data_IF_054223219046
#
_entry.id   IF_054223219046
#
_cell.length_a   1.000
_cell.length_b   1.000
_cell.length_c   1.000
_cell.angle_alpha   90.00
_cell.angle_beta   90.00
_cell.angle_gamma   90.00
#
_symmetry.space_group_name_H-M   'P 1'
#
loop_
_entity.id
_entity.type
_entity.pdbx_description
1 polymer ?
#
# COMPACT_ATOMS: atom_id res chain seq x y z
N UNK A 1 29.96 -0.91 23.19
CA UNK A 1 30.19 -1.35 22.06
C UNK A 1 29.22 -2.95 22.24
N UNK A 2 28.55 -2.81 21.74
CA UNK A 2 28.08 -4.58 22.05
C UNK A 2 28.32 -5.15 20.37
N UNK A 3 29.14 -6.13 19.98
CA UNK A 3 29.11 -6.75 19.21
C UNK A 3 28.19 -8.00 19.26
N UNK A 4 26.79 -7.63 18.33
CA UNK A 4 26.13 -8.56 18.37
C UNK A 4 26.83 -9.58 17.48
N UNK A 5 26.42 -10.84 17.51
CA UNK A 5 27.44 -11.99 16.93
C UNK A 5 26.33 -12.31 16.23
N UNK A 6 26.44 -11.90 14.89
CA UNK A 6 25.45 -12.93 13.93
C UNK A 6 26.04 -13.98 13.26
N UNK A 7 25.29 -14.57 13.51
CA UNK A 7 24.83 -16.50 13.82
C UNK A 7 23.32 -17.37 13.26
N UNK A 8 23.50 -18.15 12.66
CA UNK A 8 22.73 -18.78 12.31
C UNK A 8 21.26 -18.99 13.66
N UNK A 9 21.87 -18.88 14.64
CA UNK A 9 20.51 -18.87 16.10
C UNK A 9 20.70 -17.27 16.39
N UNK A 10 20.91 -16.37 15.93
CA UNK A 10 19.99 -15.10 16.05
C UNK A 10 19.02 -14.90 16.37
N UNK A 11 18.84 -14.66 17.25
CA UNK A 11 17.06 -14.13 17.98
C UNK A 11 16.53 -12.99 16.71
N UNK A 12 17.19 -11.98 15.98
CA UNK A 12 16.87 -11.45 14.93
C UNK A 12 16.33 -11.88 13.51
N UNK A 13 17.18 -13.14 13.12
CA UNK A 13 17.18 -13.95 11.95
C UNK A 13 15.74 -15.17 12.22
N UNK A 14 16.19 -15.52 13.52
CA UNK A 14 14.83 -16.48 14.09
C UNK A 14 13.57 -15.64 13.72
N UNK A 15 13.46 -14.22 14.62
CA UNK A 15 11.81 -13.68 14.78
C UNK A 15 12.08 -12.90 12.93
N UNK A 16 12.60 -12.62 12.12
CA UNK A 16 12.30 -12.35 10.62
C UNK A 16 11.74 -13.86 10.06
N UNK A 17 12.38 -14.96 10.20
CA UNK A 17 12.06 -16.01 9.86
C UNK A 17 10.91 -16.80 9.81
N UNK A 18 10.50 -16.45 11.20
CA UNK A 18 8.97 -17.22 12.12
C UNK A 18 7.98 -15.74 11.50
N UNK A 19 8.40 -14.51 11.64
CA UNK A 19 7.03 -13.86 10.80
C UNK A 19 7.18 -13.78 9.68
N UNK A 20 7.57 -14.02 8.64
CA UNK A 20 7.57 -14.87 6.98
C UNK A 20 6.90 -15.76 7.06
N UNK A 21 7.36 -16.60 7.99
CA UNK A 21 6.45 -18.04 7.88
C UNK A 21 5.25 -17.89 8.34
N UNK A 22 4.96 -17.50 9.35
CA UNK A 22 3.45 -17.24 9.73
C UNK A 22 2.70 -16.30 8.55
N UNK A 23 3.05 -15.34 7.82
CA UNK A 23 2.85 -14.59 7.30
C UNK A 23 2.08 -15.52 5.60
N UNK A 24 3.68 -15.97 5.46
CA UNK A 24 3.18 -17.11 4.22
C UNK A 24 1.74 -18.05 4.92
N UNK A 25 1.79 -18.95 5.67
CA UNK A 25 0.86 -19.67 6.11
C UNK A 25 -0.63 -18.89 5.87
N UNK A 26 -0.33 -17.89 6.39
CA UNK A 26 -2.08 -16.40 6.55
C UNK A 26 -2.02 -16.12 5.21
N UNK A 27 -1.35 -16.04 4.44
CA UNK A 27 -2.04 -15.78 2.80
C UNK A 27 -2.74 -16.84 2.75
N UNK A 28 -2.97 -18.12 2.38
CA UNK A 28 -3.72 -18.78 1.65
C UNK A 28 -5.12 -18.91 2.39
N UNK A 29 -5.32 -17.94 3.99
CA UNK A 29 -6.85 -18.08 3.92
C UNK A 29 -7.00 -17.05 3.60
N UNK A 30 -6.92 -16.06 3.00
CA UNK A 30 -7.42 -14.94 2.13
C UNK A 30 -6.19 -14.51 0.93
N UNK A 31 -6.22 -15.38 -0.05
CA UNK A 31 -5.47 -14.99 -1.07
C UNK A 31 -6.04 -13.57 -1.98
N UNK A 32 -7.12 -13.45 -2.29
CA UNK A 32 -7.54 -12.32 -3.03
C UNK A 32 -7.07 -10.56 -2.26
N UNK A 33 -7.45 -11.01 -1.66
CA UNK A 33 -7.67 -9.33 -0.87
C UNK A 33 -6.55 -9.34 0.40
N UNK A 34 -6.10 -10.31 1.06
CA UNK A 34 -5.07 -10.50 2.27
C UNK A 34 -6.77 -10.04 3.34
N UNK A 35 -5.66 -9.84 4.85
CA UNK A 35 -6.30 -9.63 5.90
C UNK A 35 -6.67 -7.96 5.80
N UNK A 36 -6.19 -7.43 5.00
CA UNK A 36 -6.50 -5.74 4.99
C UNK A 36 -5.13 -5.37 5.65
N UNK A 37 -5.05 -3.70 5.37
CA UNK A 37 -4.04 -2.81 5.16
C UNK A 37 -3.88 -3.15 7.19
N UNK A 38 -2.85 -2.83 7.55
CA UNK A 38 -2.10 -2.86 8.86
C UNK A 38 -3.12 -4.22 10.28
N UNK A 39 -2.84 -5.42 9.22
CA UNK A 39 -3.73 -6.07 10.21
C UNK A 39 -2.89 -7.32 10.02
N UNK A 40 -1.92 -6.88 9.94
CA UNK A 40 -0.58 -8.40 10.10
C UNK A 40 -0.56 -8.87 11.26
N UNK A 41 -0.66 -8.39 12.35
CA UNK A 41 -0.68 -8.79 13.58
C UNK A 41 -1.56 -10.03 13.94
N UNK A 42 -2.91 -9.80 13.26
CA UNK A 42 -3.43 -10.73 13.03
C UNK A 42 -3.57 -12.14 12.60
N UNK A 43 -3.20 -11.90 11.37
CA UNK A 43 -2.81 -13.45 10.29
C UNK A 43 -1.14 -14.20 11.32
N UNK A 44 -0.31 -12.96 12.15
CA UNK A 44 0.66 -13.21 12.20
C UNK A 44 0.67 -14.34 13.82
N UNK A 45 -0.59 -13.76 14.24
CA UNK A 45 -0.68 -14.27 15.73
C UNK A 45 -1.84 -15.56 15.80
N UNK A 46 -2.37 -15.91 13.88
CA UNK A 46 -2.88 -17.39 13.92
C UNK A 46 -2.21 -18.28 13.88
N UNK A 47 -1.01 -17.60 13.19
CA UNK A 47 -0.02 -18.87 12.81
C UNK A 47 1.28 -18.60 13.76
N UNK A 48 1.67 -18.05 14.18
CA UNK A 48 2.80 -17.46 15.22
C UNK A 48 2.79 -18.97 15.79
N UNK A 49 4.13 -19.78 15.79
CA UNK A 49 4.90 -20.93 15.81
C UNK A 49 5.12 -20.80 17.79
N UNK A 50 4.32 -21.10 18.79
CA UNK A 50 4.91 -20.99 20.26
C UNK A 50 5.94 -21.33 20.60
N UNK A 51 6.47 -22.73 19.52
CA UNK A 51 7.79 -23.32 20.27
C UNK A 51 8.94 -22.73 19.40
N UNK A 52 8.86 -21.89 18.55
CA UNK A 52 10.00 -21.22 17.88
C UNK A 52 10.86 -20.33 18.40
N UNK A 53 10.97 -20.20 20.04
CA UNK A 53 11.52 -19.57 20.91
C UNK A 53 11.40 -18.27 20.77
N UNK A 54 10.91 -17.30 19.88
CA UNK A 54 10.29 -16.12 19.53
C UNK A 54 9.54 -15.64 20.04
N UNK A 55 9.88 -14.17 21.04
CA UNK A 55 9.09 -13.94 22.46
C UNK A 55 8.49 -12.28 21.83
N UNK A 56 8.98 -11.70 20.17
CA UNK A 56 9.02 -10.47 20.41
C UNK A 56 7.29 -10.80 19.29
N UNK A 57 6.37 -10.02 19.46
CA UNK A 57 5.20 -9.82 18.92
C UNK A 57 5.31 -8.80 17.48
N UNK A 58 4.55 -9.42 16.55
CA UNK A 58 5.23 -8.84 14.86
C UNK A 58 3.60 -7.88 14.82
N UNK A 59 3.69 -7.09 14.70
CA UNK A 59 3.24 -6.46 13.98
C UNK A 59 3.30 -6.05 11.85
N UNK A 60 4.33 -6.35 11.95
CA UNK A 60 4.44 -6.60 10.55
C UNK A 60 5.41 -7.62 9.96
N UNK A 61 5.45 -7.87 8.73
CA UNK A 61 6.20 -9.11 7.70
C UNK A 61 7.67 -9.23 8.28
N UNK A 62 8.34 -7.88 8.33
CA UNK A 62 9.64 -8.02 8.26
C UNK A 62 10.12 -7.88 6.45
N UNK A 63 9.16 -8.19 5.67
CA UNK A 63 9.72 -8.17 3.69
C UNK A 63 8.33 -7.45 3.76
N UNK A 64 8.67 -6.50 2.79
CA UNK A 64 7.87 -5.78 2.04
C UNK A 64 6.68 -6.80 0.96
N UNK A 65 7.22 -7.55 0.65
CA UNK A 65 6.21 -8.49 -0.30
C UNK A 65 5.99 -9.27 -0.11
N UNK A 66 5.93 -9.97 1.12
CA UNK A 66 5.36 -11.01 2.32
C UNK A 66 3.73 -9.95 2.57
N UNK A 67 4.41 -9.01 3.44
CA UNK A 67 3.62 -7.94 4.34
C UNK A 67 2.75 -7.60 2.76
N UNK A 68 2.73 -7.17 1.90
CA UNK A 68 2.11 -6.67 0.50
C UNK A 68 1.15 -7.81 0.31
N UNK A 69 1.82 -9.12 0.32
CA UNK A 69 0.80 -10.21 -0.08
C UNK A 69 0.31 -10.54 1.40
N UNK A 70 0.11 -10.81 2.14
CA UNK A 70 -0.71 -11.03 3.82
C UNK A 70 -1.27 -10.36 3.74
N UNK A 71 -1.60 -9.09 3.87
CA UNK A 71 -2.06 -8.07 3.99
C UNK A 71 -3.19 -7.67 3.19
N UNK A 72 -2.71 -7.33 1.88
CA UNK A 72 -3.55 -6.71 0.46
C UNK A 72 -3.67 -8.20 -0.49
N UNK A 73 -3.74 -9.25 -0.54
CA UNK A 73 -3.25 -10.51 -1.03
C UNK A 73 -2.52 -10.40 -2.30
N UNK A 74 -2.97 -11.24 -3.17
CA UNK A 74 -2.50 -11.50 -5.03
C UNK A 74 -2.77 -10.13 -5.57
N UNK A 75 -3.97 -9.58 -5.44
CA UNK A 75 -4.08 -7.70 -6.06
C UNK A 75 -3.77 -6.93 -5.36
N UNK A 76 -2.92 -6.42 -4.30
CA UNK A 76 -2.21 -6.17 -3.47
C UNK A 76 -0.81 -6.66 -4.08
N UNK A 77 -0.08 -7.10 -3.81
CA UNK A 77 1.37 -7.65 -4.62
C UNK A 77 1.42 -7.44 -5.86
N UNK A 78 0.40 -7.83 -7.07
CA UNK A 78 0.52 -7.83 -8.40
C UNK A 78 0.39 -6.44 -8.58
N UNK A 79 -0.23 -5.08 -7.95
CA UNK A 79 -0.51 -3.99 -8.18
C UNK A 79 1.23 -3.13 -6.97
N UNK A 80 1.67 -3.61 -6.17
CA UNK A 80 2.85 -3.21 -5.85
C UNK A 80 4.06 -3.39 -6.91
N UNK A 81 3.90 -4.76 -7.25
CA UNK A 81 5.27 -5.14 -8.62
C UNK A 81 4.96 -4.15 -9.67
N UNK A 82 3.82 -4.27 -10.43
CA UNK A 82 3.37 -3.35 -11.17
C UNK A 82 4.03 -1.87 -11.18
N UNK A 83 4.10 -1.71 -10.24
CA UNK A 83 5.04 -0.17 -9.98
C UNK A 83 6.56 -0.14 -10.11
N UNK A 84 6.69 -1.19 -9.56
CA UNK A 84 8.25 -1.65 -9.92
C UNK A 84 8.86 -1.78 -11.19
N UNK A 85 7.85 -2.84 -11.71
CA UNK A 85 8.02 -2.74 -13.47
C UNK A 85 7.83 -1.81 -13.95
N UNK A 86 7.24 -0.92 -13.65
CA UNK A 86 7.16 0.57 -14.50
C UNK A 86 8.20 1.56 -14.32
N UNK A 87 8.85 1.60 -12.88
CA UNK A 87 9.90 2.29 -12.84
C UNK A 87 10.97 1.41 -13.56
N UNK A 88 11.35 0.47 -13.72
CA UNK A 88 12.22 -0.28 -14.37
C UNK A 88 12.43 -0.08 -15.84
N UNK A 89 11.31 0.08 -16.45
CA UNK A 89 11.25 0.22 -17.95
C UNK A 89 11.40 1.34 -18.00
N UNK A 90 10.79 2.57 -17.37
CA UNK A 90 10.95 3.95 -17.47
C UNK A 90 12.37 4.08 -17.41
N UNK A 91 13.17 3.57 -16.12
CA UNK A 91 15.13 3.56 -15.41
C UNK A 91 15.63 2.87 -17.33
N UNK A 92 15.44 2.01 -17.48
CA UNK A 92 15.92 1.56 -18.59
C UNK A 92 16.03 2.28 -20.13
N UNK A 93 15.16 2.79 -20.42
CA UNK A 93 14.28 3.35 -21.34
C UNK A 93 15.56 4.86 -21.43
N UNK A 94 15.50 5.93 -19.90
CA UNK A 94 16.41 6.91 -19.65
C UNK A 94 17.52 6.68 -19.68
N UNK A 95 18.27 5.62 -19.64
CA UNK A 95 19.91 5.42 -19.52
C UNK A 95 20.14 4.88 -20.83
N UNK A 96 19.27 4.10 -21.82
CA UNK A 96 19.36 3.94 -23.19
C UNK A 96 19.20 5.01 -24.33
N UNK A 97 18.81 6.10 -23.64
CA UNK A 97 18.66 7.25 -24.73
C UNK A 97 19.19 8.84 -24.52
N UNK A 98 19.47 8.97 -23.28
CA UNK A 98 21.03 9.73 -22.91
C UNK A 98 21.97 9.81 -23.27
N UNK A 99 22.91 10.88 -23.73
CA UNK A 99 24.20 10.95 -23.24
C UNK A 99 24.77 10.85 -22.12
N UNK A 100 26.14 10.64 -22.07
CA UNK A 100 27.10 9.88 -21.25
C UNK A 100 26.94 10.56 -19.76
N UNK A 101 27.23 11.99 -19.86
CA UNK A 101 26.89 13.04 -18.47
C UNK A 101 25.63 12.29 -17.34
N UNK A 102 24.61 12.61 -18.29
CA UNK A 102 23.03 12.33 -17.89
C UNK A 102 22.62 10.99 -17.54
N UNK A 103 23.53 9.91 -18.16
CA UNK A 103 23.16 8.43 -18.22
C UNK A 103 23.62 7.90 -16.50
N UNK A 104 24.49 8.66 -16.09
CA UNK A 104 25.45 8.51 -14.56
C UNK A 104 24.66 9.10 -13.43
N UNK A 105 23.63 10.27 -13.76
CA UNK A 105 22.44 10.68 -12.76
C UNK A 105 22.00 9.89 -12.98
N UNK A 106 21.27 9.57 -14.06
CA UNK A 106 19.93 8.34 -13.84
C UNK A 106 19.78 7.24 -13.58
N UNK A 107 21.66 6.59 -13.42
CA UNK A 107 22.39 5.37 -12.97
C UNK A 107 22.18 5.34 -11.04
N UNK A 108 22.42 6.83 -10.87
CA UNK A 108 22.73 6.93 -9.51
C UNK A 108 21.06 6.78 -8.90
N UNK A 109 20.26 7.54 -9.21
CA UNK A 109 19.10 7.37 -8.52
C UNK A 109 18.15 6.39 -8.78
N UNK A 110 18.25 5.75 -9.90
CA UNK A 110 17.58 3.99 -10.38
C UNK A 110 18.55 3.38 -9.19
N UNK A 111 19.51 3.71 -8.91
CA UNK A 111 20.69 2.71 -7.91
C UNK A 111 20.04 2.67 -6.62
N UNK A 112 19.74 4.21 -6.10
CA UNK A 112 18.91 4.57 -4.91
C UNK A 112 17.21 3.94 -4.89
N UNK A 113 16.81 3.87 -5.92
CA UNK A 113 15.82 3.05 -5.70
C UNK A 113 15.69 1.68 -5.78
N UNK A 114 17.06 0.84 -6.61
CA UNK A 114 16.95 -0.46 -5.80
C UNK A 114 17.95 -0.79 -4.47
N UNK A 115 18.43 0.08 -3.97
CA UNK A 115 18.55 0.04 -2.77
C UNK A 115 17.76 0.28 -1.73
N UNK A 116 16.52 1.01 -2.06
CA UNK A 116 15.08 1.06 -1.44
C UNK A 116 14.57 -0.19 -1.51
N UNK A 117 14.47 -0.61 -2.79
CA UNK A 117 13.76 -1.90 -2.44
C UNK A 117 13.98 -3.19 -2.07
N UNK A 118 15.76 -3.77 -1.89
CA UNK A 118 16.26 -4.01 -1.44
C UNK A 118 16.37 -3.92 0.41
N UNK A 119 16.57 -2.83 0.81
CA UNK A 119 16.08 -2.38 2.10
C UNK A 119 14.50 -2.96 2.35
N UNK A 120 13.61 -3.10 1.67
CA UNK A 120 12.23 -3.70 1.75
C UNK A 120 12.32 -4.95 1.93
N UNK A 121 13.23 -5.22 1.57
CA UNK A 121 13.19 -6.72 2.09
C UNK A 121 13.40 -7.57 3.55
N UNK A 122 13.95 -6.48 4.51
CA UNK A 122 14.44 -6.94 5.73
C UNK A 122 13.90 -5.86 6.50
N UNK A 123 13.52 -4.84 6.10
CA UNK A 123 12.39 -3.78 7.00
C UNK A 123 11.33 -3.08 6.33
N UNK A 124 10.51 -2.36 6.88
CA UNK A 124 9.43 -1.78 7.01
C UNK A 124 9.56 -0.48 6.83
N UNK A 125 8.29 0.14 5.51
CA UNK A 125 8.41 1.43 5.30
C UNK A 125 7.65 2.42 6.60
N UNK A 126 8.48 3.75 6.92
CA UNK A 126 8.37 4.74 7.77
C UNK A 126 8.12 6.09 7.01
N UNK A 127 7.14 6.82 7.42
CA UNK A 127 6.69 8.27 6.37
C UNK A 127 7.96 8.92 5.99
N UNK A 128 9.46 8.73 6.79
CA UNK A 128 10.45 8.92 5.98
C UNK A 128 10.91 8.52 4.91
N UNK A 129 11.09 6.80 4.77
CA UNK A 129 11.32 6.47 3.73
C UNK A 129 10.44 6.36 2.63
N UNK A 130 9.02 6.35 2.93
CA UNK A 130 7.96 6.68 1.73
C UNK A 130 7.86 8.11 1.14
N UNK A 131 8.45 8.96 1.72
CA UNK A 131 9.26 10.23 1.24
C UNK A 131 10.42 10.55 0.61
N UNK A 132 11.28 9.58 1.01
CA UNK A 132 12.31 9.04 -0.11
C UNK A 132 12.24 8.41 -1.06
N UNK A 133 11.19 7.35 -1.41
CA UNK A 133 10.59 6.27 -2.49
C UNK A 133 9.92 7.43 -3.29
N UNK A 134 8.89 8.48 -2.83
CA UNK A 134 8.38 9.19 -3.47
C UNK A 134 9.08 10.71 -4.22
N UNK A 135 10.18 10.74 -3.71
CA UNK A 135 10.86 12.03 -4.49
C UNK A 135 12.01 11.04 -5.27
N UNK A 136 12.03 10.27 -4.62
CA UNK A 136 13.35 9.30 -6.08
C UNK A 136 12.45 8.51 -7.20
N UNK A 137 10.65 8.60 -7.46
CA UNK A 137 9.82 8.10 -8.24
C UNK A 137 9.55 9.03 -8.99
N UNK A 138 9.41 10.72 -8.57
CA UNK A 138 8.96 11.80 -9.13
C UNK A 138 9.88 11.78 -10.10
N UNK A 139 11.22 11.76 -9.78
CA UNK A 139 12.40 11.84 -11.24
C UNK A 139 11.85 11.34 -12.24
N UNK A 140 11.88 9.84 -11.86
CA UNK A 140 11.73 9.04 -13.02
C UNK A 140 10.17 9.09 -14.23
N UNK A 141 9.44 9.62 -13.40
CA UNK A 141 7.61 10.36 -13.55
C UNK A 141 7.88 11.26 -14.37
N UNK A 142 9.18 12.57 -14.10
CA UNK A 142 9.11 13.58 -14.90
C UNK A 142 10.53 13.41 -16.08
N UNK A 143 10.88 12.26 -16.12
CA UNK A 143 11.89 11.38 -17.21
C UNK A 143 10.44 11.06 -18.11
N UNK A 144 10.01 10.04 -17.71
CA UNK A 144 8.58 9.50 -18.65
C UNK A 144 8.09 10.78 -19.53
N UNK A 145 7.46 11.74 -18.27
CA UNK A 145 7.05 13.06 -19.09
C UNK A 145 7.42 13.46 -20.40
N UNK A 146 8.99 13.70 -19.93
CA UNK A 146 10.12 14.42 -20.67
C UNK A 146 10.53 13.60 -22.49
N UNK A 147 10.13 13.01 -21.97
CA UNK A 147 10.33 11.29 -23.26
C UNK A 147 9.30 11.59 -24.27
N UNK A 148 8.16 11.10 -23.75
CA UNK A 148 6.75 11.34 -24.19
C UNK A 148 6.72 12.56 -24.78
N UNK A 149 7.06 13.82 -24.25
CA UNK A 149 7.21 15.30 -25.03
C UNK A 149 8.03 15.21 -26.30
N UNK A 150 9.05 14.70 -25.97
CA UNK A 150 10.10 14.66 -27.53
C UNK A 150 9.37 13.62 -28.02
N UNK A 151 8.98 12.20 -28.00
CA UNK A 151 8.30 11.58 -28.92
C UNK A 151 7.03 12.38 -29.70
N UNK A 152 6.47 13.32 -29.25
CA UNK A 152 5.28 14.16 -29.32
C UNK A 152 5.66 15.15 -30.44
N UNK A 153 6.58 15.94 -29.87
CA UNK A 153 7.22 17.12 -31.01
C UNK A 153 7.61 16.23 -32.41
N UNK A 154 8.55 14.57 -32.27
CA UNK A 154 9.11 14.46 -33.30
C UNK A 154 8.07 13.61 -34.36
N UNK A 155 6.85 13.60 -33.80
CA UNK A 155 6.07 12.39 -34.97
C UNK A 155 4.98 14.29 -35.12
N UNK A 156 4.99 15.51 -34.30
CA UNK A 156 4.41 17.15 -34.85
C UNK A 156 5.11 17.13 -36.20
N UNK A 157 6.41 16.77 -36.14
CA UNK A 157 7.56 17.57 -37.08
C UNK A 157 7.27 16.51 -38.40
N UNK A 158 6.90 15.13 -37.90
CA UNK A 158 7.03 14.41 -39.37
C UNK A 158 5.38 14.49 -40.06
N UNK A 159 4.39 14.57 -39.58
CA UNK A 159 2.67 14.38 -40.33
C UNK A 159 2.12 15.98 -39.68
N UNK A 160 2.06 15.99 -41.10
CA UNK A 160 0.70 16.79 -40.96
C UNK A 160 -0.55 16.28 -40.83
N UNK A 161 -1.67 17.03 -39.34
CA UNK A 161 -2.60 15.93 -39.03
C UNK A 161 -3.83 16.11 -40.10
N UNK A 162 -4.15 14.62 -40.86
CA UNK A 162 -5.17 14.24 -41.48
C UNK A 162 -6.40 13.77 -40.16
N UNK A 163 -6.99 14.85 -39.75
CA UNK A 163 -8.25 14.13 -38.34
C UNK A 163 -9.00 13.43 -39.04
N UNK A 164 -9.01 12.26 -38.14
CA UNK A 164 -10.27 11.43 -38.76
C UNK A 164 -10.78 11.07 -37.60
N UNK A 165 -11.74 12.20 -36.90
CA UNK A 165 -12.74 12.57 -35.62
C UNK A 165 -14.11 11.37 -35.42
N UNK A 166 -13.67 10.07 -35.10
CA UNK A 166 -14.79 9.19 -34.70
C UNK A 166 -14.88 9.87 -33.08
N UNK A 167 -16.22 10.35 -33.18
CA UNK A 167 -16.10 10.66 -31.43
C UNK A 167 -15.65 9.61 -30.33
N UNK A 168 -14.77 9.90 -29.30
CA UNK A 168 -14.38 8.70 -28.98
C UNK A 168 -15.11 8.51 -27.44
N UNK A 169 -14.96 7.72 -26.44
CA UNK A 169 -15.62 7.70 -25.34
C UNK A 169 -15.25 9.06 -24.58
N UNK A 170 -14.07 9.89 -24.43
CA UNK A 170 -14.08 10.80 -24.04
C UNK A 170 -14.83 12.47 -24.41
N UNK A 171 -15.29 12.11 -25.69
CA UNK A 171 -16.16 13.47 -26.47
C UNK A 171 -17.83 13.01 -26.05
N UNK A 172 -17.70 11.87 -25.99
CA UNK A 172 -19.46 11.42 -25.04
C UNK A 172 -19.50 11.79 -23.82
N UNK A 173 -18.20 11.81 -22.74
CA UNK A 173 -18.46 11.96 -21.84
C UNK A 173 -18.10 13.28 -21.60
N UNK A 174 -17.86 14.06 -22.36
CA UNK A 174 -17.38 15.49 -22.23
C UNK A 174 -18.82 16.34 -22.90
N UNK A 175 -19.41 16.11 -23.91
CA UNK A 175 -20.74 16.04 -24.35
C UNK A 175 -21.66 16.06 -23.10
N UNK A 176 -21.84 14.87 -22.57
CA UNK A 176 -22.78 14.41 -21.29
C UNK A 176 -22.36 16.10 -20.36
N UNK A 177 -21.51 15.89 -19.89
CA UNK A 177 -20.95 17.24 -18.79
C UNK A 177 -21.34 18.09 -19.12
N UNK A 178 -21.42 18.59 -20.43
CA UNK A 178 -21.82 20.16 -20.68
C UNK A 178 -23.29 20.12 -20.70
N UNK A 179 -24.24 18.91 -21.08
CA UNK A 179 -25.65 19.59 -20.97
C UNK A 179 -25.59 19.66 -19.44
N UNK A 180 -26.54 21.02 -18.84
CA UNK A 180 -27.02 21.36 -17.53
C UNK A 180 -27.54 20.21 -16.96
N UNK A 181 -28.38 19.23 -17.40
CA UNK A 181 -29.21 17.65 -16.55
C UNK A 181 -27.53 16.46 -16.87
N UNK A 182 -27.17 16.12 -17.56
CA UNK A 182 -25.63 15.54 -17.75
C UNK A 182 -24.85 15.64 -16.44
N UNK A 183 -24.68 16.74 -16.07
CA UNK A 183 -23.41 17.57 -15.51
C UNK A 183 -24.23 17.42 -14.33
N UNK A 184 -25.67 17.71 -13.75
CA UNK A 184 -26.29 17.93 -12.87
C UNK A 184 -26.31 16.42 -12.26
N UNK A 185 -26.85 15.14 -13.15
CA UNK A 185 -26.90 13.71 -12.65
C UNK A 185 -25.57 13.51 -12.14
N UNK A 186 -24.10 13.73 -13.19
CA UNK A 186 -22.94 13.24 -12.39
C UNK A 186 -22.58 13.60 -11.30
N UNK A 187 -22.57 15.11 -11.14
CA UNK A 187 -22.38 15.77 -9.75
C UNK A 187 -23.15 15.12 -8.94
N UNK A 188 -24.58 14.79 -8.31
CA UNK A 188 -25.34 14.25 -7.61
C UNK A 188 -24.95 12.75 -7.46
N UNK A 189 -24.52 11.88 -8.59
CA UNK A 189 -23.96 10.31 -8.38
C UNK A 189 -22.82 10.65 -7.86
N UNK A 190 -21.76 11.61 -8.20
CA UNK A 190 -20.27 11.80 -7.60
C UNK A 190 -20.61 12.06 -5.76
N UNK A 191 -21.76 13.10 -5.41
CA UNK A 191 -21.89 13.45 -3.97
C UNK A 191 -22.15 11.96 -3.63
N UNK A 192 -23.63 11.41 -3.65
CA UNK A 192 -23.60 10.18 -3.21
C UNK A 192 -22.82 9.48 -3.03
N UNK A 193 -21.83 8.83 -4.23
CA UNK A 193 -20.57 8.27 -4.19
C UNK A 193 -19.67 8.43 -2.76
N UNK A 194 -19.50 9.94 -2.93
CA UNK A 194 -18.71 10.39 -1.76
C UNK A 194 -19.34 10.23 -1.01
N UNK A 195 -20.53 10.45 -0.27
CA UNK A 195 -21.12 10.65 0.83
C UNK A 195 -21.10 8.99 1.49
N UNK A 196 -21.33 8.49 0.17
CA UNK A 196 -21.11 6.64 0.84
C UNK A 196 -20.11 6.12 1.32
N UNK A 197 -19.10 6.50 0.58
CA UNK A 197 -17.74 6.40 1.05
C UNK A 197 -17.80 6.95 2.27
N UNK A 198 -17.24 7.91 2.28
CA UNK A 198 -17.13 8.39 3.87
C UNK A 198 -18.06 7.84 4.94
N UNK A 199 -19.37 7.94 4.80
CA UNK A 199 -19.81 7.44 5.72
C UNK A 199 -19.17 5.76 5.83
N UNK A 200 -19.00 4.52 4.66
CA UNK A 200 -18.75 3.44 4.73
C UNK A 200 -16.93 3.14 5.79
N UNK A 201 -16.51 3.90 4.76
CA UNK A 201 -15.37 4.03 4.78
C UNK A 201 -14.17 4.32 6.23
N UNK A 202 -15.26 5.81 6.25
CA UNK A 202 -14.38 6.72 7.31
C UNK A 202 -15.08 6.57 8.36
N UNK A 203 -16.67 6.88 8.28
CA UNK A 203 -16.87 7.37 9.69
C UNK A 203 -17.11 5.96 10.46
N UNK A 204 -17.31 4.95 9.91
CA UNK A 204 -17.96 3.44 10.15
C UNK A 204 -16.54 3.33 11.41
N UNK A 205 -15.43 2.95 10.68
CA UNK A 205 -14.34 2.66 10.72
C UNK A 205 -13.76 3.49 12.51
N UNK A 206 -13.53 4.92 11.68
CA UNK A 206 -13.54 5.74 13.20
C UNK A 206 -14.46 5.94 14.29
N UNK A 207 -15.77 5.68 13.80
CA UNK A 207 -16.51 4.79 15.56
C UNK A 207 -16.16 3.84 16.10
N UNK A 208 -15.71 3.01 15.30
CA UNK A 208 -15.48 1.47 15.63
C UNK A 208 -14.32 1.24 16.71
N UNK A 209 -13.17 2.37 15.65
CA UNK A 209 -11.79 2.56 16.23
C UNK A 209 -12.20 3.58 17.90
N UNK A 210 -12.77 4.43 18.11
CA UNK A 210 -12.61 4.72 18.86
C UNK A 210 -13.44 5.16 20.16
N UNK A 211 -14.37 3.29 19.88
CA UNK A 211 -15.03 2.61 20.77
C UNK A 211 -13.89 1.76 21.36
N UNK A 212 -12.85 1.66 20.59
CA UNK A 212 -11.68 0.82 21.60
C UNK A 212 -10.62 1.40 22.25
N UNK A 213 -10.84 3.13 22.29
CA UNK A 213 -9.87 3.86 22.81
C UNK A 213 -10.36 4.19 24.19
N UNK A 214 -11.73 4.30 24.39
CA UNK A 214 -12.53 3.92 25.49
C UNK A 214 -12.51 3.04 26.32
N UNK A 215 -11.83 1.55 26.23
CA UNK A 215 -11.87 0.91 26.96
C UNK A 215 -10.47 1.28 28.27
N UNK A 216 -9.52 1.86 27.57
CA UNK A 216 -8.37 2.25 28.30
C UNK A 216 -9.31 3.38 29.44
N UNK A 217 -10.29 4.08 29.40
CA UNK A 217 -11.13 5.36 30.80
C UNK A 217 -11.13 4.18 31.90
N UNK A 218 -10.15 5.30 32.49
CA UNK A 218 -10.05 5.01 34.20
C UNK A 218 -11.08 4.81 35.06
N UNK A 219 -10.86 4.13 35.97
CA UNK A 219 -12.30 3.42 36.37
C UNK A 219 -13.70 3.17 35.89
N UNK A 220 -13.46 2.34 34.38
CA UNK A 220 -14.95 1.35 34.04
C UNK A 220 -14.68 -0.04 34.39
N UNK A 221 -15.72 -0.59 34.66
CA UNK A 221 -16.08 -1.98 34.86
C UNK A 221 -15.81 -2.80 33.95
N UNK A 222 -15.49 -4.34 34.09
CA UNK A 222 -15.33 -5.09 32.71
C UNK A 222 -16.56 -5.04 31.96
N UNK A 223 -18.13 -4.88 32.64
CA UNK A 223 -19.31 -4.93 31.70
C UNK A 223 -19.50 -3.81 31.21
N UNK A 224 -18.62 -2.73 31.08
CA UNK A 224 -18.50 -1.55 30.64
C UNK A 224 -17.56 -1.63 28.92
N UNK A 225 -16.25 -2.35 29.31
CA UNK A 225 -15.25 -2.72 28.26
C UNK A 225 -15.79 -3.59 27.13
N UNK A 226 -16.62 -4.83 27.98
CA UNK A 226 -17.60 -5.72 27.12
C UNK A 226 -18.23 -5.02 26.21
N UNK A 227 -18.91 -3.74 26.26
CA UNK A 227 -20.07 -3.02 25.66
C UNK A 227 -19.48 -2.18 24.81
N UNK A 228 -18.58 -1.75 25.06
CA UNK A 228 -17.12 -0.96 24.19
C UNK A 228 -16.97 -1.96 23.14
N UNK A 229 -16.16 -3.00 23.14
CA UNK A 229 -16.01 -4.04 22.23
C UNK A 229 -17.12 -4.53 21.55
N UNK A 230 -18.20 -4.66 21.51
CA UNK A 230 -19.85 -5.27 21.06
C UNK A 230 -20.32 -3.54 20.21
N UNK A 231 -19.86 -2.27 20.76
CA UNK A 231 -20.40 -1.70 19.84
C UNK A 231 -19.40 -1.09 18.68
N UNK A 232 -17.49 -1.65 18.81
CA UNK A 232 -16.33 -1.54 18.25
C UNK A 232 -17.14 -2.72 17.06
N UNK A 233 -17.47 -4.23 17.31
CA UNK A 233 -17.53 -4.92 16.30
C UNK A 233 -18.94 -4.72 15.64
N UNK A 234 -19.88 -3.66 16.19
CA UNK A 234 -21.16 -3.85 15.82
C UNK A 234 -21.37 -2.80 14.68
N UNK A 235 -20.22 -1.80 14.95
CA UNK A 235 -20.18 -0.71 13.80
C UNK A 235 -19.61 -0.88 12.88
N UNK A 236 -18.31 -1.62 12.92
CA UNK A 236 -17.58 -2.01 11.90
C UNK A 236 -16.68 -3.47 12.24
N UNK A 237 -17.18 -4.40 11.82
CA UNK A 237 -16.97 -6.19 12.60
C UNK A 237 -15.52 -6.14 11.65
N UNK A 238 -14.80 -5.74 10.61
CA UNK A 238 -13.77 -5.66 10.31
C UNK A 238 -12.65 -5.58 11.23
N UNK A 239 -12.88 -4.49 12.10
CA UNK A 239 -11.94 -4.25 13.43
C UNK A 239 -12.29 -4.74 14.38
N UNK A 240 -13.14 -6.14 14.38
CA UNK A 240 -13.45 -6.86 15.94
C UNK A 240 -12.55 -7.62 16.07
N UNK A 241 -11.41 -7.86 15.23
CA UNK A 241 -9.61 -8.27 15.67
C UNK A 241 -8.71 -7.58 16.90
N UNK A 242 -9.34 -6.26 17.12
CA UNK A 242 -8.98 -5.33 18.32
C UNK A 242 -9.16 -6.11 19.46
N UNK A 243 -10.74 -5.77 19.78
CA UNK A 243 -11.37 -6.60 20.82
C UNK A 243 -10.90 -7.75 21.32
N UNK A 244 -10.87 -8.64 20.39
CA UNK A 244 -9.99 -10.23 20.57
C UNK A 244 -9.20 -10.26 21.22
N UNK A 245 -7.91 -9.23 20.42
CA UNK A 245 -6.66 -9.59 20.88
C UNK A 245 -6.77 -8.91 22.50
N UNK A 246 -7.40 -7.43 22.43
CA UNK A 246 -7.39 -7.20 24.12
C UNK A 246 -8.33 -7.66 25.54
N UNK A 247 -9.04 -8.79 24.68
CA UNK A 247 -9.23 -9.43 25.68
C UNK A 247 -8.67 -10.86 25.85
N UNK A 248 -8.11 -10.93 25.17
CA UNK A 248 -7.01 -12.34 25.37
C UNK A 248 -5.08 -11.78 26.41
N UNK A 249 -4.99 -10.28 26.38
CA UNK A 249 -3.84 -9.66 26.96
C UNK A 249 -4.12 -9.30 27.90
#
# INVERSE_FOLDING_TARGET
SRVTTIGPNDESLKGRVTSITAGLKGYVEKPIFGWGPENYLIAWGKHFDAESGVRERFDQAHNKLVEELITKGAVGLITYLSIWVAIIWVFVRAVTRREEYEQAFVILVGAALGAFFVQNMFLFDSPVTVLQFAVLVSFFVAEEMRQHQTQLDQAAEHDRPQKSESPGFADKVTGLLASPAGGATIAVIVIVVIGVSIFYLNMKPFNAATAIVQINTPNITWEQRFGFFEESIDEFPALANYPRLLLLS
#
